data_IF_762363241868
#
_entry.id   IF_762363241868
#
_cell.length_a   1.000
_cell.length_b   1.000
_cell.length_c   1.000
_cell.angle_alpha   90.00
_cell.angle_beta   90.00
_cell.angle_gamma   90.00
#
_symmetry.space_group_name_H-M   'P 1'
#
loop_
_entity.id
_entity.type
_entity.pdbx_description
1 polymer ?
#
# COMPACT_ATOMS: atom_id res chain seq x y z
N UNK A 1 -34.73 17.05 21.17
CA UNK A 1 -33.53 17.49 20.04
C UNK A 1 -32.62 16.59 20.13
N UNK A 2 -32.12 15.43 19.01
CA UNK A 2 -30.75 14.95 19.27
C UNK A 2 -30.84 14.75 17.84
N UNK A 3 -30.48 14.90 16.85
CA UNK A 3 -29.63 15.22 15.40
C UNK A 3 -29.16 13.29 15.57
N UNK A 4 -29.77 13.06 13.84
CA UNK A 4 -29.32 11.93 13.57
C UNK A 4 -27.82 11.88 12.82
N UNK A 5 -26.83 12.04 13.70
CA UNK A 5 -25.00 11.88 12.90
C UNK A 5 -25.24 10.87 12.07
N UNK A 6 -26.13 10.66 10.74
CA UNK A 6 -25.35 10.02 9.45
C UNK A 6 -24.11 9.48 9.62
N UNK A 7 -23.49 8.43 9.57
CA UNK A 7 -22.67 8.24 9.10
C UNK A 7 -21.84 8.77 7.65
N UNK A 8 -21.78 9.87 7.35
CA UNK A 8 -21.49 10.64 6.00
C UNK A 8 -20.05 9.29 5.67
N UNK A 9 -21.15 9.03 4.31
CA UNK A 9 -20.54 7.86 3.69
C UNK A 9 -19.63 8.40 2.73
N UNK A 10 -18.26 8.95 2.97
CA UNK A 10 -17.14 9.04 2.96
C UNK A 10 -16.94 8.67 1.10
N UNK A 11 -17.08 9.70 0.65
CA UNK A 11 -16.62 9.23 -0.70
C UNK A 11 -15.50 8.57 -0.69
N UNK A 12 -15.23 7.00 -1.67
CA UNK A 12 -14.17 6.71 -1.64
C UNK A 12 -13.24 7.41 -2.29
N UNK A 13 -12.14 7.81 -1.69
CA UNK A 13 -11.26 8.45 -1.90
C UNK A 13 -10.41 7.80 -2.93
N UNK A 14 -9.08 7.92 -4.27
CA UNK A 14 -9.01 7.10 -4.63
C UNK A 14 -7.14 7.46 -4.21
N UNK A 15 -6.36 6.40 -4.26
CA UNK A 15 -5.12 6.74 -3.71
C UNK A 15 -3.87 5.99 -4.98
N UNK A 16 -3.59 6.69 -5.69
CA UNK A 16 -2.90 6.52 -6.66
C UNK A 16 -0.86 6.53 -6.44
N UNK A 17 -0.14 5.22 -6.34
CA UNK A 17 1.25 5.40 -6.05
C UNK A 17 1.52 4.76 -7.13
N UNK A 18 2.56 5.36 -7.65
CA UNK A 18 4.03 4.62 -8.81
C UNK A 18 5.24 4.16 -8.42
N UNK A 19 5.82 2.87 -8.26
CA UNK A 19 6.56 2.52 -7.90
C UNK A 19 7.32 2.27 -8.91
N UNK A 20 8.71 2.33 -9.43
CA UNK A 20 9.23 2.45 -10.37
C UNK A 20 11.14 1.53 -10.17
N UNK A 21 11.05 1.38 -8.84
CA UNK A 21 11.87 0.45 -8.18
C UNK A 21 11.58 -0.31 -7.06
N UNK A 22 12.37 -1.37 -7.20
CA UNK A 22 11.67 -2.54 -6.56
C UNK A 22 12.45 -2.30 -4.81
N UNK A 23 13.25 -1.88 -4.59
CA UNK A 23 13.50 -0.98 -3.29
C UNK A 23 12.67 -0.22 -2.26
N UNK A 24 12.36 0.14 -3.57
CA UNK A 24 10.77 1.13 -2.87
C UNK A 24 9.84 -0.01 -2.55
N UNK A 25 9.50 -0.98 -3.75
CA UNK A 25 8.05 -1.21 -3.54
C UNK A 25 8.59 -2.72 -2.05
N UNK A 26 9.44 -3.24 -2.02
CA UNK A 26 9.84 -3.93 -0.63
C UNK A 26 9.62 -3.25 0.54
N UNK A 27 10.26 -1.48 0.60
CA UNK A 27 9.89 -1.00 1.61
C UNK A 27 8.52 -0.66 2.09
N UNK A 28 8.02 -0.33 0.82
CA UNK A 28 6.34 -0.06 1.07
C UNK A 28 5.68 -1.30 1.61
N UNK A 29 6.01 -2.19 0.61
CA UNK A 29 5.04 -3.64 1.48
C UNK A 29 5.01 -3.68 2.53
N UNK A 30 3.84 -4.17 2.89
CA UNK A 30 3.76 -5.33 4.51
C UNK A 30 3.47 -6.93 4.55
N UNK A 31 3.67 -7.17 4.41
CA UNK A 31 3.39 -9.01 4.12
C UNK A 31 2.90 -9.22 5.16
N UNK A 32 3.05 -8.96 6.46
CA UNK A 32 2.27 -9.16 8.05
C UNK A 32 1.17 -9.28 7.83
N UNK A 33 0.30 -8.22 6.65
CA UNK A 33 -1.13 -8.44 7.02
C UNK A 33 -1.53 -9.76 6.34
N UNK A 34 -2.97 -9.99 6.81
CA UNK A 34 -3.17 -11.39 6.20
C UNK A 34 -3.64 -11.48 4.61
N UNK A 35 -4.32 -10.03 4.24
CA UNK A 35 -4.22 -10.15 3.14
C UNK A 35 -2.85 -9.05 2.23
N UNK A 36 -1.94 -8.92 2.81
CA UNK A 36 -0.80 -7.85 2.46
C UNK A 36 -1.23 -6.62 2.97
N UNK A 37 -0.41 -5.43 2.69
CA UNK A 37 -1.01 -4.11 2.89
C UNK A 37 0.42 -3.25 1.32
N UNK A 38 0.20 -1.99 1.34
CA UNK A 38 0.92 -1.24 1.06
C UNK A 38 0.88 0.22 1.81
N UNK A 39 2.03 0.53 2.11
CA UNK A 39 1.90 1.74 2.83
C UNK A 39 2.26 2.66 1.79
N UNK A 40 1.60 3.63 1.59
CA UNK A 40 1.05 5.02 0.72
C UNK A 40 1.78 6.58 1.34
N UNK A 41 2.88 6.72 0.92
CA UNK A 41 2.76 8.68 1.80
C UNK A 41 1.70 9.74 0.49
N UNK A 42 1.21 10.01 2.16
CA UNK A 42 -0.20 11.33 1.75
C UNK A 42 -0.55 11.90 2.62
N UNK A 43 -0.65 13.00 2.37
CA UNK A 43 -0.91 14.51 3.42
C UNK A 43 -2.62 14.61 3.25
N UNK A 44 -2.84 13.15 2.92
CA UNK A 44 -4.53 13.48 3.02
C UNK A 44 -4.95 12.98 4.20
N UNK A 45 -6.13 13.45 5.42
CA UNK A 45 -6.29 12.49 6.29
C UNK A 45 -7.26 11.52 6.03
N UNK A 46 -6.71 10.17 6.25
CA UNK A 46 -7.64 9.29 6.15
C UNK A 46 -8.15 8.85 7.69
N UNK A 47 -9.07 7.75 8.18
CA UNK A 47 -8.90 7.26 9.42
C UNK A 47 -9.02 5.24 9.18
N UNK A 48 -8.36 5.19 10.29
CA UNK A 48 -8.72 3.20 10.56
C UNK A 48 -10.28 3.21 10.26
N UNK A 49 -9.80 1.42 9.21
CA UNK A 49 -11.50 1.41 8.48
C UNK A 49 -11.70 2.19 7.24
N UNK A 50 -11.49 3.28 6.91
CA UNK A 50 -11.57 3.42 5.77
C UNK A 50 -11.71 2.89 4.38
N UNK A 51 -12.26 2.63 3.43
CA UNK A 51 -12.17 2.00 2.14
C UNK A 51 -12.00 3.31 1.23
N UNK A 52 -10.99 3.14 0.71
CA UNK A 52 -10.08 3.62 -0.47
C UNK A 52 -9.82 2.82 -1.38
N UNK A 53 -9.96 3.72 -2.84
CA UNK A 53 -9.64 3.02 -4.29
C UNK A 53 -7.77 2.80 -4.67
N UNK A 54 -7.31 2.06 -4.50
CA UNK A 54 -6.03 1.88 -4.40
C UNK A 54 -5.45 1.49 -5.92
N UNK A 55 -4.96 3.05 -6.82
CA UNK A 55 -4.20 2.28 -8.13
C UNK A 55 -2.46 2.35 -7.56
N UNK A 56 -2.23 1.14 -8.23
CA UNK A 56 -0.74 1.04 -7.65
C UNK A 56 -0.02 0.73 -9.51
N UNK A 57 0.69 1.45 -9.45
CA UNK A 57 1.81 1.26 -10.92
C UNK A 57 3.10 0.87 -10.75
N UNK A 58 3.44 -0.89 -10.83
CA UNK A 58 4.78 -1.73 -10.68
C UNK A 58 5.09 -0.92 -12.08
N UNK A 59 6.51 -0.84 -11.69
CA UNK A 59 7.97 -0.57 -12.76
C UNK A 59 7.16 0.09 -14.02
N UNK A 60 6.06 0.96 -13.68
CA UNK A 60 5.92 1.80 -14.67
C UNK A 60 4.85 1.56 -16.32
N UNK A 61 4.72 0.01 -15.84
CA UNK A 61 4.52 -0.66 -17.28
C UNK A 61 3.09 -1.46 -16.87
N UNK A 62 2.92 -2.13 -15.13
CA UNK A 62 2.32 -2.84 -14.98
C UNK A 62 0.85 -1.75 -13.74
N UNK A 63 -0.35 -1.62 -14.36
CA UNK A 63 -1.14 -0.69 -13.08
C UNK A 63 -2.10 -1.45 -13.17
N UNK A 64 -2.07 -1.72 -11.39
CA UNK A 64 -3.29 -2.75 -10.62
C UNK A 64 -4.11 -1.45 -9.97
N UNK A 65 -5.72 -1.67 -10.14
CA UNK A 65 -6.59 -1.02 -9.81
C UNK A 65 -7.74 -1.83 -8.24
N UNK A 66 -7.81 -1.98 -7.19
CA UNK A 66 -8.30 -2.47 -6.22
C UNK A 66 -8.71 -1.42 -5.21
N UNK A 67 -9.85 -1.97 -4.36
CA UNK A 67 -9.90 -1.62 -3.54
C UNK A 67 -9.78 -1.75 -2.19
N UNK A 68 -9.22 -1.25 -1.21
CA UNK A 68 -7.97 -1.36 0.13
C UNK A 68 -8.38 -0.64 1.26
N UNK A 69 -8.02 -1.28 2.11
CA UNK A 69 -8.74 -0.64 3.50
C UNK A 69 -7.64 0.08 4.37
N UNK A 70 -8.08 1.34 5.07
CA UNK A 70 -6.85 1.91 5.86
C UNK A 70 -6.40 0.90 7.01
N UNK A 71 -5.47 0.51 7.89
CA UNK A 71 -5.20 -0.52 8.73
C UNK A 71 -4.09 0.11 9.40
N UNK A 72 -3.63 1.28 8.86
CA UNK A 72 -2.52 1.98 9.78
C UNK A 72 -2.32 3.16 9.19
N UNK A 73 -1.94 3.90 9.80
CA UNK A 73 -2.23 5.34 9.87
C UNK A 73 -0.49 6.01 10.72
N UNK A 74 0.36 6.65 9.81
CA UNK A 74 1.96 7.53 10.20
C UNK A 74 1.66 8.67 10.04
N UNK A 75 1.48 9.66 11.59
CA UNK A 75 1.08 10.86 11.80
C UNK A 75 2.67 11.57 11.20
N UNK A 76 2.46 13.04 10.70
CA UNK A 76 3.45 13.64 10.55
C UNK A 76 4.16 14.02 12.23
N UNK A 77 5.54 13.99 12.07
CA UNK A 77 6.19 14.18 13.17
C UNK A 77 6.17 12.65 14.35
N UNK A 78 6.55 11.56 13.82
CA UNK A 78 6.67 10.36 14.36
C UNK A 78 8.02 10.56 14.08
N UNK A 79 9.47 10.15 15.75
CA UNK A 79 10.22 10.37 16.25
C UNK A 79 10.96 10.37 15.55
N UNK A 80 11.37 9.83 14.12
CA UNK A 80 12.69 9.00 13.69
C UNK A 80 12.47 9.17 11.67
N UNK A 81 11.94 10.46 11.46
CA UNK A 81 12.16 10.94 10.25
C UNK A 81 10.88 10.39 8.80
N UNK A 82 10.00 9.64 9.30
CA UNK A 82 9.24 8.80 8.60
C UNK A 82 8.09 10.10 7.89
N UNK A 83 7.64 9.65 6.55
CA UNK A 83 6.93 9.99 5.48
C UNK A 83 5.45 10.12 6.19
N UNK A 84 4.84 10.93 6.12
CA UNK A 84 3.32 10.80 6.90
C UNK A 84 3.09 10.06 5.14
N UNK A 85 1.96 8.96 6.07
CA UNK A 85 1.16 8.20 5.55
C UNK A 85 0.35 7.43 5.54
N UNK A 86 -0.33 6.30 5.19
CA UNK A 86 -1.33 5.42 4.87
C UNK A 86 -1.12 4.08 4.62
N UNK A 87 -1.32 2.92 5.73
CA UNK A 87 -0.92 1.71 5.49
C UNK A 87 -2.18 0.61 4.63
N UNK A 88 -2.39 0.70 3.77
CA UNK A 88 -3.77 0.03 3.40
C UNK A 88 -3.47 -1.22 3.13
N UNK A 89 -4.74 -1.86 3.50
CA UNK A 89 -4.45 -3.44 3.66
C UNK A 89 -5.36 -3.43 1.98
N UNK A 90 -4.71 -4.94 1.08
CA UNK A 90 -5.40 -4.77 -0.28
C UNK A 90 -7.03 -5.92 0.33
N UNK A 91 -8.05 -5.35 -0.59
CA UNK A 91 -9.23 -6.36 -0.42
C UNK A 91 -9.47 -6.94 -1.67
N UNK A 92 -10.19 -8.21 -1.98
CA UNK A 92 -10.43 -8.65 -3.40
C UNK A 92 -9.40 -9.82 -3.42
N UNK A 93 -10.05 -10.43 -4.92
CA UNK A 93 -9.37 -11.28 -5.56
C UNK A 93 -8.01 -10.25 -6.63
N UNK A 94 -8.33 -8.71 -6.67
CA UNK A 94 -7.38 -8.61 -7.33
C UNK A 94 -6.28 -7.68 -5.91
N UNK A 95 -6.41 -7.76 -4.85
CA UNK A 95 -5.52 -7.36 -4.05
C UNK A 95 -4.45 -8.83 -3.56
N UNK A 96 -5.49 -10.23 -3.97
CA UNK A 96 -4.65 -11.53 -3.75
C UNK A 96 -3.32 -11.70 -5.11
N UNK A 97 -3.93 -10.87 -6.72
CA UNK A 97 -3.37 -11.09 -7.67
C UNK A 97 -1.71 -9.85 -7.52
N UNK A 98 -2.16 -8.47 -6.77
CA UNK A 98 -1.22 -7.74 -6.81
C UNK A 98 -0.07 -8.36 -5.66
N UNK A 99 -0.87 -8.87 -4.85
CA UNK A 99 0.19 -9.46 -3.23
C UNK A 99 0.98 -10.50 -4.00
N UNK A 100 0.44 -11.48 -5.18
CA UNK A 100 1.47 -12.08 -5.58
C UNK A 100 2.57 -11.92 -6.89
N UNK A 101 1.96 -11.11 -7.24
CA UNK A 101 2.85 -10.21 -8.36
C UNK A 101 4.19 -9.62 -7.49
N UNK A 102 3.80 -8.63 -6.46
CA UNK A 102 4.72 -8.12 -5.33
C UNK A 102 5.91 -9.55 -4.64
N UNK A 103 5.51 -10.34 -4.32
CA UNK A 103 5.90 -10.89 -3.53
C UNK A 103 6.83 -11.80 -4.81
N UNK A 104 6.17 -12.06 -5.99
CA UNK A 104 7.31 -12.81 -7.17
C UNK A 104 8.39 -11.49 -7.72
N UNK A 105 7.96 -10.31 -7.49
CA UNK A 105 9.10 -9.45 -8.14
C UNK A 105 10.02 -9.36 -6.57
N UNK A 106 10.10 -9.02 -5.44
CA UNK A 106 10.53 -8.75 -4.34
C UNK A 106 11.41 -10.19 -3.88
N UNK A 107 10.49 -11.17 -4.23
CA UNK A 107 11.16 -12.74 -4.20
C UNK A 107 12.38 -12.79 -5.51
N UNK A 108 12.19 -12.76 -6.46
CA UNK A 108 12.59 -12.31 -7.67
C UNK A 108 14.63 -11.97 -7.50
N UNK A 109 14.44 -10.22 -7.02
CA UNK A 109 15.58 -9.86 -6.84
C UNK A 109 16.57 -9.97 -5.99
N UNK A 110 16.07 -10.82 -5.23
CA UNK A 110 16.62 -11.81 -3.39
C UNK A 110 17.22 -12.46 -4.30
N UNK A 111 16.56 -13.51 -5.42
CA UNK A 111 17.88 -14.46 -6.27
C UNK A 111 18.66 -14.16 -6.91
N UNK A 112 18.43 -13.09 -7.90
CA UNK A 112 19.46 -12.25 -8.28
C UNK A 112 20.58 -11.70 -7.74
N UNK A 113 20.43 -11.14 -6.44
CA UNK A 113 21.60 -10.47 -5.69
C UNK A 113 22.46 -11.89 -5.05
N UNK A 114 22.03 -13.44 -5.18
CA UNK A 114 22.70 -14.26 -4.71
C UNK A 114 23.57 -15.03 -5.94
N UNK A 115 23.42 -14.33 -6.96
CA UNK A 115 23.82 -15.53 -8.31
C UNK A 115 25.25 -14.30 -8.90
N UNK A 116 26.28 -13.92 -8.38
CA UNK A 116 26.97 -12.81 -8.47
C UNK A 116 28.32 -12.63 -7.19
N UNK A 117 29.10 -13.51 -6.74
CA UNK A 117 30.02 -12.98 -6.08
C UNK A 117 31.07 -14.85 -5.56
N UNK A 118 31.61 -15.00 -7.08
CA UNK A 118 32.72 -15.72 -7.15
C UNK A 118 33.47 -15.25 -8.28
N UNK A 119 34.92 -14.51 -7.77
CA UNK A 119 35.58 -14.53 -8.54
C UNK A 119 36.97 -15.54 -8.33
#
# INVERSE_FOLDING_TARGET
MTETNSPKKARPRVLSVSINDLRTLRAAFMPFLRSAGLFVPTHNEYRMGDEVFLVVKLLGEEQYALAATVVWMTPAGAQSSRTRGVGVQFKGQDGAKLKGRIEELVVGATQQSAATHTL
#
